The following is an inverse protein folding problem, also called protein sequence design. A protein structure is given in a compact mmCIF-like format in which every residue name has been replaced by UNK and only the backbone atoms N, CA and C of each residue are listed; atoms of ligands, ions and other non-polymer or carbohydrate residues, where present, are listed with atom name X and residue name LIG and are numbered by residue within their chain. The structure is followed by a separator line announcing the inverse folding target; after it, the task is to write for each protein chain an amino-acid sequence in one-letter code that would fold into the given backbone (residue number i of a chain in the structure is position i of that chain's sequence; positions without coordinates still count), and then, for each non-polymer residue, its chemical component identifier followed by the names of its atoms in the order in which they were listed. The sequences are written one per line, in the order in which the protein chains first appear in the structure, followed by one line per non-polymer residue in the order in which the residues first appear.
data_IF_847130534602
#
_entry.id   IF_847130534602
#
_cell.length_a   1.000
_cell.length_b   1.000
_cell.length_c   1.000
_cell.angle_alpha   90.00
_cell.angle_beta   90.00
_cell.angle_gamma   90.00
#
_symmetry.space_group_name_H-M   'P 1'
#
loop_
_entity.id
_entity.type
_entity.pdbx_description
1 polymer ?
#
# COMPACT_ATOMS: atom_id res chain seq x y z
N UNK A 1 -14.67 -3.19 51.08
CA UNK A 1 -14.53 -1.72 50.11
C UNK A 1 -13.60 -2.36 48.92
N UNK A 2 -14.73 -3.22 48.56
CA UNK A 2 -13.46 -3.72 47.34
C UNK A 2 -15.08 -3.49 46.02
N UNK A 3 -15.80 -3.19 46.26
CA UNK A 3 -16.99 -3.55 45.27
C UNK A 3 -17.62 -2.30 44.73
N UNK A 4 -16.64 -1.47 44.24
CA UNK A 4 -16.85 0.20 43.11
C UNK A 4 -16.46 0.32 41.97
N UNK A 5 -15.34 -0.73 41.97
CA UNK A 5 -14.03 -0.11 40.26
C UNK A 5 -14.74 -1.59 38.69
N UNK A 6 -16.21 -2.06 39.15
CA UNK A 6 -16.17 -2.93 37.68
C UNK A 6 -17.23 -2.33 36.88
N UNK A 7 -18.23 -1.19 37.96
CA UNK A 7 -19.42 -0.86 36.99
C UNK A 7 -18.54 0.72 36.09
N UNK A 8 -17.45 1.47 36.17
CA UNK A 8 -17.19 2.49 35.42
C UNK A 8 -16.36 1.89 34.16
N UNK A 9 -15.80 0.52 33.88
CA UNK A 9 -15.29 -0.09 32.92
C UNK A 9 -16.52 -0.45 31.95
N UNK A 10 -17.36 -0.85 32.38
CA UNK A 10 -18.37 -1.18 31.29
C UNK A 10 -18.91 -0.13 30.35
N UNK A 11 -19.28 1.04 31.27
CA UNK A 11 -19.95 2.42 30.41
C UNK A 11 -18.82 3.11 29.31
N UNK A 12 -17.79 2.92 29.51
CA UNK A 12 -16.48 3.86 28.31
C UNK A 12 -16.38 2.23 27.54
N UNK A 13 -16.69 1.26 27.23
CA UNK A 13 -16.81 0.25 26.24
C UNK A 13 -17.59 0.36 25.44
N UNK A 14 -18.95 0.46 26.15
CA UNK A 14 -20.17 0.76 25.09
C UNK A 14 -19.91 2.07 24.30
N UNK A 15 -19.51 3.37 25.19
CA UNK A 15 -19.52 4.97 24.46
C UNK A 15 -18.50 4.62 23.21
N UNK A 16 -17.59 3.67 23.28
CA UNK A 16 -16.11 3.80 21.98
C UNK A 16 -16.59 2.97 21.25
N UNK A 17 -17.93 1.87 21.20
CA UNK A 17 -18.14 1.77 20.32
C UNK A 17 -19.42 1.97 19.26
N UNK A 18 -19.78 2.74 19.79
CA UNK A 18 -20.81 3.84 19.00
C UNK A 18 -20.02 4.62 18.19
N UNK A 19 -18.85 5.72 19.02
CA UNK A 19 -18.67 6.23 18.38
C UNK A 19 -17.90 6.09 16.84
N UNK A 20 -16.92 4.70 17.12
CA UNK A 20 -16.93 4.19 16.00
C UNK A 20 -17.98 3.75 14.81
N UNK A 21 -19.00 3.43 15.24
CA UNK A 21 -20.26 2.89 14.70
C UNK A 21 -20.69 4.73 13.60
N UNK A 22 -20.99 5.62 14.70
CA UNK A 22 -21.78 6.65 14.09
C UNK A 22 -20.79 7.79 13.13
N UNK A 23 -19.30 7.63 13.36
CA UNK A 23 -18.41 8.22 11.84
C UNK A 23 -18.58 7.46 10.38
N UNK A 24 -19.55 6.18 10.14
CA UNK A 24 -19.51 5.40 9.05
C UNK A 24 -20.88 5.94 7.90
N UNK A 25 -21.62 6.95 8.09
CA UNK A 25 -22.19 7.90 7.52
C UNK A 25 -21.47 8.54 6.24
N UNK A 26 -20.65 8.26 5.22
CA UNK A 26 -20.25 8.90 4.03
C UNK A 26 -18.81 8.49 3.95
N UNK A 27 -17.81 7.38 4.91
CA UNK A 27 -16.75 6.42 4.96
C UNK A 27 -16.94 5.47 3.92
N UNK A 28 -16.89 5.70 2.60
CA UNK A 28 -16.31 4.71 1.37
C UNK A 28 -15.35 3.70 2.15
N UNK A 29 -15.97 2.38 2.34
CA UNK A 29 -15.01 1.34 2.86
C UNK A 29 -13.92 1.16 1.63
N UNK A 30 -12.68 0.75 1.87
CA UNK A 30 -11.71 -0.04 0.73
C UNK A 30 -12.34 -0.62 -0.25
N UNK A 31 -12.52 -1.10 -1.24
CA UNK A 31 -12.57 -2.06 -1.65
C UNK A 31 -11.53 -3.15 -1.49
N UNK A 32 -9.79 -2.80 -1.58
CA UNK A 32 -8.95 -4.23 -1.01
C UNK A 32 -7.74 -3.30 0.06
N UNK A 33 -7.65 -4.19 0.71
CA UNK A 33 -6.81 -3.30 1.96
C UNK A 33 -5.13 -4.49 2.38
N UNK A 34 -4.02 -4.31 2.01
CA UNK A 34 -3.27 -4.57 2.76
C UNK A 34 -2.25 -4.20 3.06
N UNK A 35 -1.42 -5.16 4.07
CA UNK A 35 -0.63 -4.53 5.43
C UNK A 35 0.37 -5.75 5.05
N UNK A 36 1.95 -4.92 5.73
CA UNK A 36 2.76 -5.69 6.09
C UNK A 36 3.74 -5.08 6.92
N UNK A 37 5.16 -5.57 7.27
CA UNK A 37 5.61 -5.03 8.55
C UNK A 37 6.94 -4.97 7.71
N UNK A 38 7.77 -4.32 8.60
CA UNK A 38 8.98 -4.63 8.06
C UNK A 38 10.25 -4.40 9.01
N UNK A 39 10.33 -5.46 10.16
CA UNK A 39 10.82 -5.34 11.32
C UNK A 39 12.28 -4.34 11.37
N UNK A 40 12.82 -4.74 10.07
CA UNK A 40 14.15 -4.14 10.24
C UNK A 40 14.48 -2.80 10.49
N UNK A 41 13.04 -2.06 9.84
CA UNK A 41 12.77 -0.70 10.61
C UNK A 41 11.99 -0.36 10.92
N UNK A 42 11.78 -1.12 11.92
CA UNK A 42 10.36 -0.69 13.32
C UNK A 42 9.09 -0.21 12.51
N UNK A 43 8.79 -0.87 11.63
CA UNK A 43 7.65 -0.17 10.01
C UNK A 43 5.97 -1.01 10.33
N UNK A 44 5.48 -0.68 10.26
CA UNK A 44 4.27 -1.24 9.49
C UNK A 44 3.22 -0.37 8.91
N UNK A 45 3.24 -0.94 7.46
CA UNK A 45 2.57 -0.10 6.13
C UNK A 45 1.43 -0.69 5.76
N UNK A 46 0.15 -0.28 5.47
CA UNK A 46 -1.19 -0.92 5.30
C UNK A 46 -1.41 0.44 3.68
N UNK A 47 -1.74 -0.80 2.38
CA UNK A 47 -2.22 -0.04 1.81
C UNK A 47 -3.56 -0.26 1.29
N UNK A 48 -4.49 0.59 0.94
CA UNK A 48 -5.94 0.79 0.80
C UNK A 48 -5.92 1.31 -0.27
N UNK A 49 -6.92 0.39 -1.07
CA UNK A 49 -7.48 0.77 -2.53
C UNK A 49 -9.12 1.03 -2.43
N UNK A 50 -9.26 2.12 -3.08
CA UNK A 50 -10.69 2.46 -3.23
C UNK A 50 -10.89 2.39 -4.59
N UNK A 51 -12.27 2.21 -5.26
CA UNK A 51 -12.78 1.44 -6.61
C UNK A 51 -14.28 1.75 -7.08
N UNK A 52 -14.35 2.29 -8.19
CA UNK A 52 -15.29 2.83 -9.05
C UNK A 52 -16.01 1.42 -9.24
N UNK A 53 -15.07 0.51 -9.87
CA UNK A 53 -15.76 -0.65 -10.50
C UNK A 53 -14.37 -1.75 -10.07
N UNK A 54 -14.53 -2.80 -11.03
CA UNK A 54 -13.24 -3.79 -10.92
C UNK A 54 -12.15 -3.42 -11.16
N UNK A 55 -12.27 -2.42 -12.45
CA UNK A 55 -10.84 -2.59 -12.96
C UNK A 55 -10.90 -0.67 -13.16
N UNK A 56 -11.37 0.18 -12.14
CA UNK A 56 -11.28 1.44 -11.97
C UNK A 56 -10.94 2.13 -10.85
N UNK A 57 -10.14 1.66 -10.31
CA UNK A 57 -9.31 2.46 -8.55
C UNK A 57 -9.82 3.90 -9.15
N UNK A 58 -10.30 5.03 -7.99
CA UNK A 58 -10.21 5.84 -8.02
C UNK A 58 -9.14 6.92 -6.95
N UNK A 59 -8.90 6.22 -5.90
CA UNK A 59 -8.19 6.38 -4.58
C UNK A 59 -7.42 5.69 -4.37
N UNK A 60 -6.31 5.59 -3.83
CA UNK A 60 -5.56 5.03 -3.02
C UNK A 60 -4.56 5.35 -1.62
N UNK A 61 -4.69 5.09 -0.74
CA UNK A 61 -3.70 5.33 0.79
C UNK A 61 -3.06 4.78 1.06
N UNK A 62 -2.06 5.22 1.65
CA UNK A 62 -1.04 4.38 2.19
C UNK A 62 -0.57 4.78 3.36
N UNK A 63 -1.04 4.11 4.47
CA UNK A 63 -0.30 4.52 5.97
C UNK A 63 0.92 3.92 6.42
N UNK A 64 1.87 4.51 6.62
CA UNK A 64 2.90 3.94 7.32
C UNK A 64 2.90 4.23 8.68
N UNK A 65 2.76 3.28 10.04
CA UNK A 65 3.59 3.44 11.23
C UNK A 65 4.61 2.97 11.63
N UNK A 66 4.96 3.63 12.69
CA UNK A 66 6.76 3.18 13.38
C UNK A 66 6.46 4.32 14.27
N UNK A 67 7.34 4.11 15.57
CA UNK A 67 7.65 4.60 16.60
C UNK A 67 6.79 5.56 17.14
N UNK A 68 5.08 5.09 17.06
CA UNK A 68 4.01 5.63 17.85
C UNK A 68 3.57 6.61 17.33
N UNK A 69 3.88 6.70 15.74
CA UNK A 69 3.72 8.03 14.98
C UNK A 69 2.47 6.99 13.53
N UNK A 70 2.15 7.92 12.99
CA UNK A 70 1.13 7.52 11.96
C UNK A 70 1.18 8.59 10.86
N UNK A 71 1.45 7.99 9.44
CA UNK A 71 1.48 9.03 8.03
C UNK A 71 0.78 8.66 7.79
N UNK A 72 -0.65 9.29 7.20
CA UNK A 72 -1.30 8.67 5.81
C UNK A 72 -1.07 9.82 4.64
N UNK A 73 -0.55 9.05 3.67
CA UNK A 73 -0.68 9.87 2.62
C UNK A 73 -1.87 9.00 1.58
N UNK A 74 -2.06 10.04 0.74
CA UNK A 74 -2.86 10.09 -0.46
C UNK A 74 -2.04 9.78 -1.68
N UNK A 75 -1.82 8.71 -1.99
CA UNK A 75 -1.49 7.97 -3.80
C UNK A 75 -2.02 8.95 -4.65
N UNK A 76 -1.29 8.68 -5.86
CA UNK A 76 -2.03 9.63 -6.99
C UNK A 76 -3.09 9.04 -7.68
N UNK A 77 -3.83 9.36 -8.40
CA UNK A 77 -5.01 8.71 -8.76
C UNK A 77 -4.78 7.91 -9.78
N UNK A 78 -5.01 6.70 -10.16
CA UNK A 78 -4.94 5.79 -11.39
C UNK A 78 -6.20 5.72 -11.71
N UNK A 79 -6.71 6.12 -13.07
CA UNK A 79 -7.75 5.81 -13.98
C UNK A 79 -7.09 4.14 -14.05
N UNK A 80 -6.98 2.93 -13.79
CA UNK A 80 -6.98 2.01 -14.46
C UNK A 80 -6.76 0.58 -13.33
N UNK A 81 -6.50 -0.84 -13.34
CA UNK A 81 -5.89 -1.30 -12.51
C UNK A 81 -5.24 -1.41 -11.30
N UNK A 82 -5.70 -1.69 -10.21
CA UNK A 82 -4.36 -0.83 -9.34
C UNK A 82 -3.02 -1.75 -9.27
N UNK A 83 -2.18 -0.88 -9.88
CA UNK A 83 -1.01 -1.17 -10.06
C UNK A 83 0.17 -1.60 -9.19
N UNK A 84 1.13 -1.57 -9.19
CA UNK A 84 2.31 -2.49 -8.26
C UNK A 84 2.56 -1.31 -7.27
N UNK A 85 2.85 -1.46 -6.15
CA UNK A 85 3.37 -0.27 -4.89
C UNK A 85 4.90 -0.70 -4.72
N UNK A 86 5.45 -0.20 -5.01
CA UNK A 86 7.02 -0.87 -4.59
C UNK A 86 7.36 -0.43 -3.54
N UNK A 87 7.78 -1.04 -2.52
CA UNK A 87 8.66 -0.61 -1.24
C UNK A 87 10.14 -1.00 -1.60
N UNK A 88 11.19 0.18 -0.86
CA UNK A 88 12.28 0.11 -1.20
C UNK A 88 12.77 0.35 0.90
N UNK A 89 14.20 0.08 0.86
CA UNK A 89 14.92 0.58 1.71
C UNK A 89 15.66 1.62 1.28
N UNK A 90 15.51 3.04 1.20
CA UNK A 90 16.33 3.89 0.50
C UNK A 90 17.37 4.64 0.94
N UNK A 91 17.69 4.32 2.55
CA UNK A 91 18.88 4.44 3.19
C UNK A 91 19.13 3.69 4.80
N UNK A 92 19.69 4.06 5.66
CA UNK A 92 19.73 3.75 7.25
C UNK A 92 18.31 3.23 7.69
N UNK A 93 17.67 4.40 7.56
CA UNK A 93 16.76 4.80 8.44
C UNK A 93 15.57 5.41 7.55
N UNK A 94 15.27 5.17 6.00
CA UNK A 94 14.48 5.54 5.07
C UNK A 94 13.70 4.29 4.29
N UNK A 95 13.22 4.84 4.06
CA UNK A 95 11.97 4.08 3.20
C UNK A 95 11.67 4.74 1.55
N UNK A 96 11.62 4.64 0.29
CA UNK A 96 11.07 4.80 -0.56
C UNK A 96 9.76 4.20 -1.02
N UNK A 97 8.56 4.44 -1.41
CA UNK A 97 7.44 3.51 -1.65
C UNK A 97 7.01 4.33 -3.20
N UNK A 98 7.28 3.76 -4.19
CA UNK A 98 7.16 3.89 -5.52
C UNK A 98 6.07 3.48 -5.83
N UNK A 99 5.18 4.55 -6.23
CA UNK A 99 3.89 4.58 -6.82
C UNK A 99 3.83 4.02 -8.20
N UNK A 100 2.22 3.76 -8.85
CA UNK A 100 1.99 3.34 -10.20
C UNK A 100 2.57 4.45 -11.30
N UNK A 101 1.82 5.75 -10.62
CA UNK A 101 1.89 6.74 -11.66
C UNK A 101 3.08 7.74 -11.79
N UNK A 102 4.38 7.09 -10.88
CA UNK A 102 5.33 8.28 -11.37
C UNK A 102 5.29 8.84 -9.64
N UNK A 103 4.77 8.93 -9.02
CA UNK A 103 4.59 9.62 -7.33
C UNK A 103 5.01 8.50 -6.39
N UNK A 104 6.50 9.04 -6.02
CA UNK A 104 7.43 8.55 -5.13
C UNK A 104 6.89 9.30 -4.08
N UNK A 105 7.28 8.22 -2.95
CA UNK A 105 6.76 8.87 -1.43
C UNK A 105 8.44 8.42 -0.74
N UNK A 106 8.47 9.47 0.32
CA UNK A 106 9.73 9.06 0.69
C UNK A 106 9.77 9.30 2.14
N UNK A 107 9.75 8.68 3.62
CA UNK A 107 9.93 8.67 4.65
C UNK A 107 11.27 8.34 5.45
N UNK A 108 11.30 9.14 6.17
CA UNK A 108 12.29 8.72 7.16
C UNK A 108 11.38 8.00 8.49
N UNK A 109 12.42 7.29 9.13
CA UNK A 109 11.91 6.05 10.10
C UNK A 109 12.34 6.26 11.44
N UNK A 110 12.56 7.66 11.71
CA UNK A 110 13.14 7.99 13.18
C UNK A 110 13.32 9.18 13.04
N UNK A 111 12.93 10.79 13.50
CA UNK A 111 11.18 10.45 14.11
C UNK A 111 10.42 9.98 12.56
N UNK A 112 9.00 9.46 13.02
CA UNK A 112 8.24 9.23 11.44
C UNK A 112 8.16 10.80 10.80
N UNK A 113 8.63 10.90 9.83
CA UNK A 113 8.52 12.30 8.80
C UNK A 113 8.38 11.64 7.60
N UNK A 114 7.57 12.49 6.94
CA UNK A 114 7.65 12.49 4.81
C UNK A 114 9.17 13.29 4.82
N UNK A 115 9.70 12.55 3.27
CA UNK A 115 10.48 13.65 3.14
C UNK A 115 10.66 14.09 1.55
N UNK A 116 11.50 15.26 0.93
CA UNK A 116 11.06 15.32 -0.73
C UNK A 116 11.85 14.49 -1.39
N UNK A 117 13.08 14.31 -0.72
CA UNK A 117 13.90 13.20 -1.41
C UNK A 117 14.62 12.53 -0.64
N UNK A 118 15.13 11.45 -0.74
CA UNK A 118 15.81 10.28 0.18
C UNK A 118 16.90 10.33 -0.58
N UNK A 119 17.96 10.01 0.64
CA UNK A 119 19.29 10.47 1.08
C UNK A 119 20.34 9.89 0.20
N UNK A 120 19.94 8.66 -0.32
CA UNK A 120 20.63 7.82 -1.64
C UNK A 120 20.10 7.77 -2.89
N UNK A 121 20.69 7.71 -3.82
CA UNK A 121 20.62 7.37 -4.81
C UNK A 121 19.88 5.91 -5.41
N UNK A 122 19.03 6.23 -6.29
CA UNK A 122 17.80 4.52 -6.85
C UNK A 122 18.43 3.25 -6.86
N UNK A 123 20.09 3.46 -7.24
CA UNK A 123 20.82 2.44 -7.76
C UNK A 123 21.53 1.46 -6.32
N UNK A 124 21.29 2.24 -5.80
CA UNK A 124 21.56 1.67 -3.89
C UNK A 124 20.69 1.57 -3.35
N UNK A 125 19.32 1.45 -3.38
CA UNK A 125 18.27 1.04 -2.32
C UNK A 125 18.04 -0.57 -2.75
N UNK A 126 17.20 -0.98 -1.44
CA UNK A 126 17.10 -2.58 -1.68
C UNK A 126 15.66 -2.38 -1.08
N UNK A 127 15.41 -3.30 -2.76
CA UNK A 127 13.76 -3.92 -2.70
C UNK A 127 13.06 -4.99 -1.84
N UNK A 128 12.19 -4.36 -1.17
CA UNK A 128 11.66 -5.04 -0.16
C UNK A 128 10.36 -5.95 -0.60
N UNK A 129 9.62 -5.22 -1.55
CA UNK A 129 8.11 -5.66 -2.07
C UNK A 129 7.16 -4.88 -2.42
N UNK A 130 6.03 -5.15 -3.13
CA UNK A 130 5.63 -4.50 -3.58
C UNK A 130 3.72 -4.64 -2.86
N UNK A 131 3.29 -3.43 -2.66
CA UNK A 131 1.68 -4.04 -2.89
C UNK A 131 1.20 -3.89 -4.51
N UNK A 132 0.48 -5.50 -4.53
CA UNK A 132 0.14 -5.59 -5.95
C UNK A 132 -1.47 -6.70 -5.75
N UNK A 133 -1.86 -6.10 -6.55
CA UNK A 133 -3.35 -7.08 -7.34
C UNK A 133 -2.90 -8.19 -7.81
N UNK A 134 -3.00 -9.51 -7.63
CA UNK A 134 -2.84 -10.51 -8.02
C UNK A 134 -4.30 -11.21 -8.56
N UNK A 135 -4.16 -12.04 -9.58
CA UNK A 135 -5.41 -12.93 -10.02
C UNK A 135 -5.30 -13.89 -9.15
N UNK A 136 -5.98 -14.83 -8.24
CA UNK A 136 -6.07 -15.73 -7.44
C UNK A 136 -6.39 -17.14 -8.56
N UNK A 137 -5.10 -17.74 -8.98
CA UNK A 137 -5.13 -18.82 -9.59
C UNK A 137 -6.32 -20.38 -9.24
N UNK A 138 -6.63 -19.98 -8.30
CA UNK A 138 -7.78 -21.08 -7.35
C UNK A 138 -9.35 -20.57 -8.15
N UNK A 139 -9.44 -19.54 -8.53
CA UNK A 139 -10.52 -18.80 -8.94
C UNK A 139 -11.45 -19.57 -10.15
N UNK A 140 -12.73 -19.94 -10.26
CA UNK A 140 -13.12 -20.51 -10.79
C UNK A 140 -12.77 -20.58 -12.74
N UNK A 141 -12.65 -20.54 -13.41
CA UNK A 141 -12.45 -19.70 -15.08
C UNK A 141 -13.28 -19.72 -15.38
N UNK A 142 -14.88 -20.17 -14.74
CA UNK A 142 -15.93 -20.10 -15.26
C UNK A 142 -16.72 -18.61 -14.60
N UNK A 143 -16.27 -17.87 -14.11
CA UNK A 143 -16.76 -16.65 -13.21
C UNK A 143 -15.10 -15.42 -13.40
N UNK A 144 -15.71 -14.44 -13.03
CA UNK A 144 -14.56 -13.19 -12.77
C UNK A 144 -13.66 -14.39 -11.86
N UNK A 145 -12.40 -14.00 -12.39
CA UNK A 145 -10.93 -14.74 -11.17
C UNK A 145 -11.03 -13.44 -10.37
N UNK A 146 -10.89 -14.20 -9.02
CA UNK A 146 -11.11 -13.79 -7.62
C UNK A 146 -9.41 -12.62 -7.93
N UNK A 147 -9.50 -11.49 -7.15
CA UNK A 147 -8.59 -10.74 -7.24
C UNK A 147 -7.91 -10.54 -5.36
N UNK A 148 -6.68 -10.63 -5.74
CA UNK A 148 -6.13 -10.66 -4.12
C UNK A 148 -5.28 -9.75 -4.58
N UNK A 149 -5.58 -8.48 -2.99
CA UNK A 149 -4.63 -7.35 -3.09
C UNK A 149 -3.59 -7.76 -1.87
N UNK A 150 -2.21 -7.80 -2.05
CA UNK A 150 -1.75 -8.54 -1.41
C UNK A 150 -0.30 -7.34 -1.08
N UNK A 151 0.96 -7.72 0.13
CA UNK A 151 1.95 -7.00 0.14
C UNK A 151 2.72 -8.59 -0.41
N UNK A 152 3.86 -8.75 -1.48
CA UNK A 152 4.05 -9.54 -2.37
C UNK A 152 5.90 -9.67 -1.42
N UNK A 153 6.41 -10.08 -1.03
CA UNK A 153 7.61 -10.18 -0.12
C UNK A 153 9.14 -10.34 -1.62
N UNK A 154 10.18 -9.71 -1.52
CA UNK A 154 10.95 -9.34 -2.15
C UNK A 154 11.57 -11.67 -2.35
N UNK A 155 11.26 -11.83 -1.59
CA UNK A 155 12.01 -13.39 -1.40
C UNK A 155 10.76 -14.10 -2.22
N UNK A 156 10.02 -13.45 -2.68
CA UNK A 156 8.86 -14.53 -3.56
C UNK A 156 8.56 -13.52 -5.42
N UNK A 157 9.08 -12.64 -4.88
CA UNK A 157 9.06 -11.96 -6.63
C UNK A 157 10.28 -11.09 -6.68
N UNK A 158 11.17 -10.89 -7.60
CA UNK A 158 12.24 -9.87 -7.64
C UNK A 158 11.74 -8.52 -8.06
N UNK A 159 12.15 -7.53 -7.62
CA UNK A 159 11.27 -6.35 -8.02
C UNK A 159 11.30 -6.05 -9.73
N UNK A 160 10.20 -5.68 -9.84
CA UNK A 160 9.75 -4.72 -10.85
C UNK A 160 8.80 -3.64 -10.52
N UNK A 161 8.78 -2.33 -11.42
CA UNK A 161 8.40 -1.12 -11.42
C UNK A 161 7.31 -1.33 -12.94
N UNK A 162 6.04 -1.26 -13.05
CA UNK A 162 5.28 -0.96 -13.70
C UNK A 162 5.08 0.28 -14.64
N UNK A 163 5.85 0.61 -15.59
CA UNK A 163 5.38 1.89 -16.28
C UNK A 163 3.69 1.91 -17.01
N UNK A 164 3.31 3.03 -16.53
CA UNK A 164 1.90 3.10 -16.72
C UNK A 164 1.72 3.67 -18.43
N UNK A 165 3.12 4.14 -18.93
CA UNK A 165 3.00 4.31 -20.61
C UNK A 165 4.02 3.49 -21.19
N UNK A 166 3.97 3.08 -22.34
CA UNK A 166 5.22 2.92 -23.23
C UNK A 166 5.71 4.44 -23.44
N UNK A 167 6.42 5.34 -23.11
CA UNK A 167 7.15 6.29 -23.20
C UNK A 167 6.66 7.58 -22.32
N UNK A 168 5.66 7.24 -21.37
CA UNK A 168 5.67 8.06 -20.00
C UNK A 168 7.47 7.99 -19.81
N UNK A 169 8.27 9.03 -19.32
CA UNK A 169 9.72 8.91 -18.39
C UNK A 169 9.26 8.22 -17.44
N UNK A 170 9.80 7.36 -17.16
CA UNK A 170 9.97 6.96 -15.66
C UNK A 170 10.56 7.39 -14.86
N UNK A 171 10.06 8.27 -13.81
CA UNK A 171 10.43 9.17 -13.05
C UNK A 171 12.14 8.81 -12.66
N UNK A 172 12.34 9.69 -11.83
CA UNK A 172 13.92 10.11 -11.74
C UNK A 172 14.78 8.70 -11.43
N UNK A 173 13.73 7.75 -10.29
CA UNK A 173 14.14 6.66 -9.73
C UNK A 173 13.56 5.60 -10.46
N UNK A 174 13.93 5.43 -11.41
CA UNK A 174 12.85 4.18 -12.06
C UNK A 174 14.11 3.31 -13.42
N UNK A 175 14.62 4.67 -13.72
CA UNK A 175 15.41 4.45 -14.99
C UNK A 175 15.75 3.32 -15.51
N UNK A 176 16.61 2.31 -14.92
CA UNK A 176 17.64 0.83 -15.27
C UNK A 176 16.72 -0.22 -14.54
N UNK A 177 15.54 0.18 -13.89
CA UNK A 177 14.63 -1.20 -13.24
C UNK A 177 13.22 -1.09 -14.24
N UNK A 178 12.51 -0.04 -14.63
CA UNK A 178 11.43 0.01 -15.61
C UNK A 178 11.79 -0.87 -17.07
N UNK A 179 12.90 -0.83 -17.23
CA UNK A 179 12.91 -1.80 -18.44
C UNK A 179 12.60 -3.72 -18.14
N UNK A 180 12.27 -4.23 -16.90
CA UNK A 180 12.12 -5.35 -17.11
C UNK A 180 9.95 -5.26 -16.94
N UNK A 181 9.23 -4.86 -17.86
CA UNK A 181 7.80 -5.74 -17.92
C UNK A 181 7.37 -6.77 -16.78
N UNK A 182 7.03 -6.21 -15.53
CA UNK A 182 6.59 -6.60 -14.74
C UNK A 182 5.68 -8.45 -15.59
N UNK A 183 5.50 -8.88 -14.91
CA UNK A 183 4.25 -9.93 -15.14
C UNK A 183 3.46 -9.61 -15.41
N UNK A 184 2.67 -9.28 -16.52
CA UNK A 184 1.33 -8.87 -16.22
C UNK A 184 0.36 -9.22 -15.43
N UNK A 185 -0.25 -8.35 -15.27
CA UNK A 185 -1.57 -8.83 -13.97
C UNK A 185 -2.45 -9.82 -15.46
N UNK A 186 -2.71 -11.22 -14.78
CA UNK A 186 -2.77 -12.25 -16.03
C UNK A 186 -4.14 -12.18 -16.73
N UNK A 187 -4.17 -12.37 -17.71
CA UNK A 187 -4.82 -11.75 -18.86
C UNK A 187 -6.46 -11.74 -18.33
N UNK A 188 -6.86 -10.49 -18.38
CA UNK A 188 -8.03 -9.71 -17.87
C UNK A 188 -9.06 -10.30 -19.27
N UNK A 189 -10.09 -11.73 -19.06
CA UNK A 189 -10.94 -12.21 -20.68
C UNK A 189 -11.57 -10.92 -20.44
N UNK A 190 -11.41 -10.26 -21.80
CA UNK A 190 -12.11 -8.90 -22.35
C UNK A 190 -13.76 -10.03 -22.70
N UNK A 191 -14.83 -9.86 -22.08
CA UNK A 191 -16.22 -10.39 -22.46
C UNK A 191 -17.66 -9.66 -22.04
#
# INVERSE_FOLDING_TARGET
MVLRKAFLAGLVALAGFWFVAASFKGQRLPAHTAATAVPALGLALTAEVFTLSELTEFERHLTVAGGGETLRVRMADVQGPAHRTSLYRAGGTEIAVLGPAGDDYFFATGPLRRLDSPSRPSEEWTYFGAFDLRTDPGGSPAGNPAQVFAFIPASEETECIPTLSEGAGAGPHRKDRARRSCPAPGPLSSR
#
